data_IF_993926921467
#
_entry.id   IF_993926921467
#
_cell.length_a   1.000
_cell.length_b   1.000
_cell.length_c   1.000
_cell.angle_alpha   90.00
_cell.angle_beta   90.00
_cell.angle_gamma   90.00
#
_symmetry.space_group_name_H-M   'P 1'
#
loop_
_entity.id
_entity.type
_entity.pdbx_description
1 polymer ?
#
# COMPACT_ATOMS: atom_id res chain seq x y z
N UNK A 1 -8.29 -14.83 -4.84
CA UNK A 1 -9.01 -13.65 -4.69
C UNK A 1 -8.58 -12.24 -5.96
N UNK A 2 -9.36 -11.38 -6.34
CA UNK A 2 -9.20 -10.45 -7.59
C UNK A 2 -8.28 -9.19 -6.71
N UNK A 3 -8.36 -8.41 -7.64
CA UNK A 3 -7.35 -7.01 -7.38
C UNK A 3 -7.97 -6.09 -8.62
N UNK A 4 -8.02 -5.19 -8.07
CA UNK A 4 -8.36 -4.51 -9.66
C UNK A 4 -7.84 -3.19 -9.31
N UNK A 5 -7.13 -3.16 -10.01
CA UNK A 5 -5.85 -1.38 -9.81
C UNK A 5 -6.46 -0.54 -11.16
N UNK A 6 -7.74 -0.35 -11.22
CA UNK A 6 -7.66 0.58 -12.81
C UNK A 6 -9.35 1.18 -11.82
N UNK A 7 -10.11 2.05 -13.34
CA UNK A 7 -11.09 2.88 -12.71
C UNK A 7 -12.31 2.06 -12.73
N UNK A 8 -11.93 0.44 -11.93
CA UNK A 8 -13.28 -0.83 -11.84
C UNK A 8 -14.28 0.28 -10.75
N UNK A 9 -15.73 0.50 -10.97
CA UNK A 9 -15.96 0.88 -10.45
C UNK A 9 -16.60 -0.02 -9.45
N UNK A 10 -17.02 -0.13 -7.77
CA UNK A 10 -17.61 -0.65 -7.39
C UNK A 10 -18.47 -2.40 -7.83
N UNK A 11 -19.25 -1.42 -8.81
CA UNK A 11 -20.39 -2.24 -8.90
C UNK A 11 -19.78 -3.36 -10.07
N UNK A 12 -18.82 -2.91 -11.04
CA UNK A 12 -17.91 -3.85 -11.69
C UNK A 12 -17.42 -4.77 -10.60
N UNK A 13 -16.81 -4.07 -9.58
CA UNK A 13 -15.80 -5.21 -8.81
C UNK A 13 -16.67 -6.12 -8.28
N UNK A 14 -17.81 -6.08 -8.17
CA UNK A 14 -19.22 -6.71 -7.06
C UNK A 14 -19.47 -7.69 -8.31
N UNK A 15 -19.44 -7.40 -9.99
CA UNK A 15 -19.96 -8.38 -10.59
C UNK A 15 -19.44 -9.91 -10.81
N UNK A 16 -18.19 -9.79 -10.52
CA UNK A 16 -17.61 -10.92 -10.53
C UNK A 16 -18.02 -12.01 -9.47
N UNK A 17 -18.50 -11.62 -8.20
CA UNK A 17 -18.83 -12.81 -7.17
C UNK A 17 -17.82 -13.49 -6.96
N UNK A 18 -16.73 -12.99 -6.49
CA UNK A 18 -15.33 -12.95 -5.93
C UNK A 18 -15.17 -11.85 -4.53
N UNK A 19 -14.05 -12.72 -3.84
CA UNK A 19 -13.67 -12.00 -2.91
C UNK A 19 -12.23 -10.35 -3.58
N UNK A 20 -12.64 -9.60 -3.34
CA UNK A 20 -11.55 -8.45 -4.32
C UNK A 20 -10.80 -7.95 -3.36
N UNK A 21 -9.69 -7.24 -3.64
CA UNK A 21 -8.71 -6.03 -3.47
C UNK A 21 -9.29 -4.90 -4.59
N UNK A 22 -9.12 -4.08 -3.76
CA UNK A 22 -9.29 -2.32 -4.43
C UNK A 22 -7.71 -1.81 -3.90
N UNK A 23 -7.35 -1.19 -5.41
CA UNK A 23 -6.05 -0.76 -5.67
C UNK A 23 -6.62 0.65 -5.61
N UNK A 24 -6.18 2.11 -5.03
CA UNK A 24 -6.54 3.33 -4.92
C UNK A 24 -4.92 3.62 -5.24
N UNK A 25 -4.82 4.37 -6.38
CA UNK A 25 -3.92 5.36 -6.49
C UNK A 25 -4.08 6.74 -6.00
N UNK A 26 -3.35 6.80 -4.91
CA UNK A 26 -3.67 8.47 -3.51
C UNK A 26 -2.76 9.42 -4.08
N UNK A 27 -3.30 10.41 -3.49
CA UNK A 27 -2.16 11.62 -3.75
C UNK A 27 -2.93 13.05 -2.80
N UNK A 28 -1.69 13.89 -2.21
CA UNK A 28 -2.63 14.69 -1.24
C UNK A 28 -3.80 15.40 -1.75
N UNK A 29 -4.47 15.35 -0.73
CA UNK A 29 -6.25 16.45 -1.16
C UNK A 29 -7.17 14.95 -1.87
N UNK A 30 -6.91 13.78 -1.63
CA UNK A 30 -7.73 12.69 -1.80
C UNK A 30 -8.51 12.49 -0.82
N UNK A 31 -9.80 12.30 -0.51
CA UNK A 31 -10.72 11.66 0.11
C UNK A 31 -10.56 10.23 0.45
N UNK A 32 -9.16 9.70 1.17
CA UNK A 32 -9.38 8.38 1.22
C UNK A 32 -10.45 7.75 2.16
N UNK A 33 -10.75 8.70 3.23
CA UNK A 33 -12.35 7.75 3.74
C UNK A 33 -13.43 7.49 3.15
N UNK A 34 -13.88 8.64 1.91
CA UNK A 34 -14.95 8.46 1.54
C UNK A 34 -14.85 6.88 0.12
N UNK A 35 -13.41 6.91 0.10
CA UNK A 35 -13.13 6.21 -1.73
C UNK A 35 -13.47 4.78 -0.45
N UNK A 36 -12.62 4.36 0.48
CA UNK A 36 -12.57 3.16 1.24
C UNK A 36 -14.67 2.98 1.79
N UNK A 37 -15.19 3.71 2.08
CA UNK A 37 -16.91 3.84 1.83
C UNK A 37 -17.43 3.69 0.39
N UNK A 38 -16.89 3.88 -0.18
CA UNK A 38 -17.38 3.51 -1.73
C UNK A 38 -17.37 1.85 -1.96
N UNK A 39 -15.76 1.50 -1.52
CA UNK A 39 -15.89 0.19 -1.84
C UNK A 39 -15.98 -0.96 -0.88
N UNK A 40 -17.26 -0.24 0.12
CA UNK A 40 -17.32 -1.22 0.91
C UNK A 40 -17.17 -2.73 1.04
N UNK A 41 -17.67 -3.29 0.10
CA UNK A 41 -18.07 -4.83 -0.36
C UNK A 41 -16.25 -5.67 -0.73
N UNK A 42 -15.31 -4.42 -0.75
CA UNK A 42 -13.67 -5.03 -0.96
C UNK A 42 -13.13 -5.56 0.41
N UNK A 43 -12.40 -6.80 0.23
CA UNK A 43 -11.83 -7.25 1.20
C UNK A 43 -11.10 -5.91 2.16
N UNK A 44 -10.11 -5.68 1.38
CA UNK A 44 -9.20 -4.43 2.04
C UNK A 44 -8.83 -3.53 0.78
N UNK A 45 -8.68 -2.24 1.14
CA UNK A 45 -7.79 -1.65 0.25
C UNK A 45 -6.48 -1.26 -0.13
N UNK A 46 -6.19 -1.47 -1.00
CA UNK A 46 -4.64 -1.11 -1.48
C UNK A 46 -4.51 0.11 -1.25
N UNK A 47 -3.39 0.95 -0.83
CA UNK A 47 -3.16 2.19 -0.90
C UNK A 47 -1.93 2.17 -2.14
N UNK A 48 -1.86 2.69 -3.02
CA UNK A 48 -0.65 3.04 -3.54
C UNK A 48 -0.45 4.61 -3.64
N UNK A 49 0.76 4.88 -2.75
CA UNK A 49 1.49 6.07 -2.52
C UNK A 49 2.93 6.24 -3.14
N UNK A 50 2.84 5.73 -4.43
CA UNK A 50 3.83 6.00 -5.56
C UNK A 50 3.81 7.66 -5.76
N UNK A 51 4.71 8.59 -6.33
CA UNK A 51 4.73 9.73 -6.48
C UNK A 51 5.87 9.52 -7.47
N UNK A 52 5.04 9.85 -9.02
CA UNK A 52 5.83 9.39 -9.83
C UNK A 52 7.13 10.65 -10.11
N UNK A 53 8.37 10.73 -10.50
CA UNK A 53 9.26 11.57 -10.28
C UNK A 53 10.13 11.56 -9.52
N UNK A 54 10.04 11.12 -8.18
CA UNK A 54 10.14 11.52 -6.76
C UNK A 54 11.03 9.80 -6.40
N UNK A 55 12.39 9.49 -6.12
CA UNK A 55 12.45 8.62 -5.92
C UNK A 55 12.15 7.77 -4.88
N UNK A 56 11.92 6.55 -4.97
CA UNK A 56 11.97 5.77 -4.24
C UNK A 56 12.47 5.12 -2.76
N UNK A 57 11.75 5.45 -1.58
CA UNK A 57 12.74 5.04 -0.34
C UNK A 57 13.26 6.31 0.07
N UNK A 58 13.00 7.54 -0.33
CA UNK A 58 13.52 8.87 0.32
C UNK A 58 12.71 9.34 1.41
N UNK A 59 11.56 8.83 1.19
CA UNK A 59 10.30 9.34 2.75
C UNK A 59 9.90 10.20 2.31
N UNK A 60 10.26 10.82 1.14
CA UNK A 60 9.69 12.46 0.56
C UNK A 60 8.39 12.22 -0.79
N UNK A 61 8.38 11.13 -0.98
CA UNK A 61 7.36 10.31 -2.11
C UNK A 61 6.09 10.71 -2.03
N UNK A 62 5.35 10.31 -0.49
CA UNK A 62 4.00 10.53 0.09
C UNK A 62 4.00 10.99 1.45
N UNK A 63 3.80 11.49 1.48
CA UNK A 63 3.17 11.98 3.32
C UNK A 63 2.33 11.11 3.81
N UNK A 64 2.54 10.02 4.57
CA UNK A 64 1.89 9.12 5.21
C UNK A 64 0.85 9.47 5.96
N UNK A 65 0.94 10.61 7.32
CA UNK A 65 0.21 11.43 7.83
C UNK A 65 -0.99 12.09 7.06
N UNK A 66 -0.77 12.10 6.24
CA UNK A 66 -2.55 11.96 4.98
C UNK A 66 -3.06 10.81 5.18
N UNK A 67 -2.98 9.64 5.27
CA UNK A 67 -3.88 8.90 5.42
C UNK A 67 -4.09 8.45 6.38
N UNK A 68 -5.72 9.15 7.10
CA UNK A 68 -6.59 8.84 8.18
C UNK A 68 -6.32 7.57 9.15
N UNK A 69 -6.73 7.69 10.29
CA UNK A 69 -6.73 6.67 11.38
C UNK A 69 -8.15 6.15 11.15
N UNK A 70 -8.68 4.69 11.74
CA UNK A 70 -10.02 4.40 12.10
C UNK A 70 -11.35 4.54 10.80
N UNK A 71 -10.33 4.35 9.17
CA UNK A 71 -10.66 3.84 8.24
C UNK A 71 -11.14 2.46 8.51
N UNK A 72 -12.52 2.42 7.33
CA UNK A 72 -13.44 1.29 7.76
C UNK A 72 -13.21 0.09 6.91
N UNK A 73 -12.11 -0.02 6.56
CA UNK A 73 -11.57 -1.08 5.76
C UNK A 73 -9.96 -1.52 6.08
N UNK A 74 -9.26 -2.75 5.85
CA UNK A 74 -7.99 -2.93 6.28
C UNK A 74 -7.30 -1.83 5.32
N UNK A 75 -5.78 -2.04 5.41
CA UNK A 75 -5.02 -1.00 4.38
C UNK A 75 -4.35 -1.88 4.58
N UNK A 76 -3.91 -1.75 2.99
CA UNK A 76 -2.76 -2.67 2.79
C UNK A 76 -1.26 -1.57 1.85
N UNK A 77 -0.55 -1.33 2.49
CA UNK A 77 0.50 -0.03 1.94
C UNK A 77 0.60 0.23 0.98
N UNK A 78 1.26 0.18 -0.11
CA UNK A 78 2.13 0.07 -0.94
C UNK A 78 2.78 1.49 -1.44
N UNK A 79 3.54 1.63 -2.75
CA UNK A 79 4.11 2.85 -3.52
C UNK A 79 5.58 3.25 -2.83
N UNK A 80 6.39 3.08 -3.33
CA UNK A 80 7.38 3.53 -2.91
C UNK A 80 8.67 2.85 -1.50
N UNK A 81 7.80 1.36 -0.70
CA UNK A 81 8.76 1.09 -0.05
C UNK A 81 10.01 0.55 -0.14
N UNK A 82 10.44 0.42 0.86
CA UNK A 82 11.69 -0.44 0.40
C UNK A 82 12.50 -0.56 1.55
N UNK A 83 13.55 -1.74 2.11
CA UNK A 83 13.94 -1.79 3.10
C UNK A 83 14.77 -0.63 4.31
N UNK A 84 14.72 0.75 3.28
CA UNK A 84 15.07 1.80 4.50
C UNK A 84 14.10 2.49 5.14
N UNK A 85 12.49 2.24 4.22
CA UNK A 85 11.55 3.09 4.96
C UNK A 85 10.14 2.51 5.43
N UNK A 86 10.04 1.52 5.08
CA UNK A 86 9.37 0.32 5.53
C UNK A 86 8.69 0.31 6.88
N UNK A 87 9.42 -0.16 7.79
CA UNK A 87 9.45 0.36 9.12
C UNK A 87 8.65 1.59 9.61
N UNK A 88 9.22 2.81 9.22
CA UNK A 88 8.69 4.18 9.33
C UNK A 88 7.20 4.15 9.27
N UNK A 89 7.21 3.47 7.86
CA UNK A 89 5.29 3.00 7.64
C UNK A 89 4.61 2.62 8.34
N UNK A 90 5.31 1.98 8.47
CA UNK A 90 4.21 0.69 9.54
C UNK A 90 4.32 1.33 11.07
N UNK A 91 5.35 2.04 11.50
CA UNK A 91 4.56 2.59 13.05
C UNK A 91 4.06 3.59 12.82
N UNK A 92 3.35 4.51 11.27
CA UNK A 92 3.39 5.66 11.29
C UNK A 92 1.81 5.02 10.58
N UNK A 93 1.38 4.27 10.10
CA UNK A 93 0.08 4.29 8.93
C UNK A 93 -0.72 2.95 9.78
N UNK A 94 0.50 1.71 10.31
CA UNK A 94 -0.77 0.77 11.32
C UNK A 94 -1.08 -0.11 9.79
N UNK A 95 -0.56 -0.52 8.67
CA UNK A 95 -1.36 -1.47 7.61
C UNK A 95 -1.63 -2.33 8.27
N UNK A 96 -2.61 -3.34 7.84
CA UNK A 96 -3.05 -4.71 7.97
C UNK A 96 -1.74 -4.97 6.74
N UNK A 97 -1.19 -4.94 6.11
CA UNK A 97 -0.43 -5.46 5.31
C UNK A 97 0.63 -4.61 4.54
N UNK A 98 1.75 -4.82 3.98
CA UNK A 98 2.49 -4.06 2.83
C UNK A 98 3.04 -4.87 1.71
N UNK A 99 2.96 -3.99 0.59
CA UNK A 99 3.09 -4.98 -0.52
C UNK A 99 4.30 -3.70 -1.16
N UNK A 100 5.76 -4.29 -1.67
CA UNK A 100 6.52 -4.18 -2.21
C UNK A 100 6.88 -4.63 -3.84
N UNK A 101 7.39 -3.90 -4.29
CA UNK A 101 7.90 -4.16 -6.30
C UNK A 101 8.89 -3.76 -5.99
N UNK A 102 9.15 -2.34 -7.11
CA UNK A 102 10.80 -1.64 -7.21
C UNK A 102 11.64 -2.02 -5.95
N UNK A 103 11.09 -1.49 -4.69
CA UNK A 103 12.09 -1.57 -3.71
C UNK A 103 12.94 -2.25 -3.33
N UNK A 104 12.63 -3.53 -3.89
CA UNK A 104 13.99 -4.93 -3.38
C UNK A 104 13.85 -5.36 -4.61
N UNK A 105 14.05 -4.19 -5.35
CA UNK A 105 14.73 -4.78 -7.12
C UNK A 105 16.20 -4.51 -7.22
N UNK A 106 17.27 -4.98 -7.75
CA UNK A 106 18.76 -4.41 -7.63
C UNK A 106 18.48 -3.88 -9.31
N UNK A 107 17.58 -4.14 -10.58
CA UNK A 107 17.38 -3.83 -11.41
C UNK A 107 16.04 -4.18 -12.11
N UNK A 108 15.03 -3.04 -13.14
CA UNK A 108 13.64 -2.86 -13.05
C UNK A 108 13.36 -4.87 -13.70
N UNK A 109 12.61 -5.61 -12.62
CA UNK A 109 12.21 -6.56 -13.00
C UNK A 109 13.30 -7.65 -12.69
N UNK A 110 14.16 -7.47 -11.52
CA UNK A 110 15.12 -8.17 -11.47
C UNK A 110 14.75 -7.91 -9.60
N UNK A 111 14.89 -9.12 -9.47
CA UNK A 111 14.31 -9.00 -7.31
C UNK A 111 15.88 -9.35 -6.99
N UNK A 112 15.93 -8.66 -5.67
CA UNK A 112 17.33 -8.22 -5.04
C UNK A 112 17.17 -9.23 -3.68
N UNK A 113 17.56 -10.53 -3.48
CA UNK A 113 17.30 -11.95 -2.59
C UNK A 113 17.48 -10.99 -1.07
N UNK A 114 18.91 -9.64 -1.22
CA UNK A 114 19.43 -9.56 0.35
C UNK A 114 18.45 -8.00 0.45
N UNK A 115 18.00 -7.42 -0.33
CA UNK A 115 16.94 -6.25 -0.11
C UNK A 115 15.51 -7.10 0.32
N UNK A 116 15.06 -7.97 -0.23
CA UNK A 116 13.99 -8.85 0.21
C UNK A 116 14.07 -9.05 1.87
N UNK A 117 15.65 -9.63 2.39
CA UNK A 117 15.43 -10.07 3.44
C UNK A 117 15.36 -9.00 4.26
N UNK A 118 16.03 -7.76 3.82
CA UNK A 118 16.48 -6.93 4.54
C UNK A 118 14.86 -6.13 4.76
N UNK A 119 13.96 -6.28 3.86
CA UNK A 119 12.57 -5.44 3.86
C UNK A 119 11.83 -6.20 5.05
N UNK A 120 11.81 -7.95 5.01
CA UNK A 120 11.26 -8.75 5.71
C UNK A 120 11.67 -8.28 7.12
N UNK A 121 12.76 -8.40 7.84
CA UNK A 121 13.92 -7.89 8.76
C UNK A 121 12.91 -6.63 9.41
N UNK A 122 12.94 -5.32 8.64
CA UNK A 122 12.23 -4.62 8.84
C UNK A 122 11.08 -4.51 9.36
N UNK A 123 9.83 -5.07 8.51
CA UNK A 123 8.94 -5.47 8.45
C UNK A 123 8.29 -6.16 10.09
N UNK A 124 9.56 -7.18 10.50
CA UNK A 124 9.37 -8.00 11.69
C UNK A 124 9.50 -7.40 12.46
N UNK A 125 10.45 -6.20 12.70
CA UNK A 125 11.20 -5.56 13.62
C UNK A 125 10.04 -4.73 14.35
N UNK A 126 9.35 -3.93 13.33
CA UNK A 126 8.32 -3.14 13.38
C UNK A 126 7.05 -3.63 14.13
N UNK A 127 6.52 -4.91 13.32
CA UNK A 127 5.26 -5.27 13.85
C UNK A 127 5.35 -5.89 15.04
N UNK A 128 6.59 -6.59 15.80
CA UNK A 128 6.61 -6.50 17.19
C UNK A 128 6.44 -5.62 18.35
N UNK A 129 6.51 -4.32 17.61
CA UNK A 129 6.48 -2.90 18.41
C UNK A 129 4.62 -2.93 18.60
N UNK A 130 4.30 -3.12 17.64
CA UNK A 130 2.46 -3.04 17.64
C UNK A 130 1.89 -4.17 18.37
#
# INVERSE_FOLDING_TARGET
MLQFHGDETPDECESYQRPYLKALRVKAGDDIAAACAAYGSARAILLDTYVEGVPGGTGEAFDWSLIPEGLSKPIILAGGLNPGNVGAAIEQVRPYAVDVSGGVEQGKGIKDHSKIRAFMQAVRNSSDRM
#
